data_IF_968419770339
#
_entry.id   IF_968419770339
#
_cell.length_a   1.000
_cell.length_b   1.000
_cell.length_c   1.000
_cell.angle_alpha   90.00
_cell.angle_beta   90.00
_cell.angle_gamma   90.00
#
_symmetry.space_group_name_H-M   'P 1'
#
loop_
_entity.id
_entity.type
_entity.pdbx_description
1 polymer ?
#
# COMPACT_ATOMS: atom_id res chain seq x y z
N UNK A 1 67.53 -11.43 34.24
CA UNK A 1 66.94 -10.72 33.98
C UNK A 1 66.01 -10.46 32.36
N UNK A 2 64.87 -11.15 32.80
CA UNK A 2 63.63 -11.21 32.39
C UNK A 2 63.18 -9.80 31.91
N UNK A 3 62.82 -9.66 30.74
CA UNK A 3 61.86 -8.44 30.33
C UNK A 3 60.39 -8.69 30.33
N UNK A 4 59.80 -8.62 31.16
CA UNK A 4 58.48 -8.83 31.20
C UNK A 4 57.30 -7.93 30.39
N UNK A 5 56.79 -8.35 29.26
CA UNK A 5 55.77 -7.47 28.64
C UNK A 5 55.32 -6.64 29.04
N UNK A 6 54.74 -5.56 28.43
CA UNK A 6 53.58 -4.45 29.31
C UNK A 6 51.69 -4.95 29.15
N UNK A 7 51.25 -5.42 30.41
CA UNK A 7 50.00 -5.72 30.28
C UNK A 7 49.29 -4.83 30.30
N UNK A 8 48.29 -5.08 29.24
CA UNK A 8 46.90 -4.29 29.07
C UNK A 8 46.35 -4.08 29.83
N UNK A 9 46.02 -2.94 30.63
CA UNK A 9 45.23 -2.91 31.84
C UNK A 9 43.86 -2.45 30.81
N UNK A 10 43.08 -3.33 31.11
CA UNK A 10 41.21 -2.90 30.75
C UNK A 10 40.83 -2.10 32.13
N UNK A 11 40.20 -0.87 31.03
CA UNK A 11 39.27 -0.03 32.27
C UNK A 11 38.05 -0.06 31.38
N UNK A 12 37.14 -0.73 32.67
CA UNK A 12 35.39 -0.76 31.89
C UNK A 12 34.66 0.65 32.45
N UNK A 13 35.03 1.76 31.40
CA UNK A 13 34.19 2.32 31.47
C UNK A 13 33.95 3.81 30.18
N UNK A 14 33.23 3.48 29.16
CA UNK A 14 33.31 4.07 27.82
C UNK A 14 32.33 3.47 26.47
N UNK A 15 31.27 3.54 27.12
CA UNK A 15 29.85 3.03 26.27
C UNK A 15 30.03 3.87 24.97
N UNK A 16 31.38 3.43 23.56
CA UNK A 16 31.14 3.68 22.63
C UNK A 16 30.27 2.83 21.91
N UNK A 17 28.66 2.10 21.96
CA UNK A 17 28.46 1.46 21.35
C UNK A 17 28.28 2.02 20.00
N UNK A 18 29.13 1.95 18.93
CA UNK A 18 29.34 2.08 17.62
C UNK A 18 27.81 1.11 16.45
N UNK A 19 26.97 0.44 17.09
CA UNK A 19 26.04 -0.24 16.98
C UNK A 19 24.94 0.62 16.81
N UNK A 20 24.80 1.85 17.30
CA UNK A 20 23.74 2.91 17.28
C UNK A 20 23.57 3.88 16.00
N UNK A 21 24.74 3.56 14.67
CA UNK A 21 24.39 4.51 13.36
C UNK A 21 23.35 3.82 12.75
N UNK A 22 21.88 4.23 13.16
CA UNK A 22 21.17 3.58 12.17
C UNK A 22 21.78 3.51 10.92
N UNK A 23 21.84 2.74 10.04
CA UNK A 23 21.70 2.91 8.74
C UNK A 23 20.08 3.62 8.38
N UNK A 24 20.22 4.64 7.89
CA UNK A 24 18.47 5.40 7.80
C UNK A 24 18.78 4.28 6.03
N UNK A 25 18.16 3.02 6.10
CA UNK A 25 18.17 2.35 4.79
C UNK A 25 17.73 3.31 3.94
N UNK A 26 18.51 3.15 2.43
CA UNK A 26 17.53 4.75 1.69
C UNK A 26 15.96 3.65 1.08
N UNK A 27 15.23 3.55 1.70
CA UNK A 27 14.13 3.52 1.25
C UNK A 27 14.12 3.61 0.08
N UNK A 28 13.29 2.77 -0.60
CA UNK A 28 13.59 2.74 -2.51
C UNK A 28 12.33 3.63 -2.92
N UNK A 29 12.04 4.78 -3.41
CA UNK A 29 10.65 5.45 -3.78
C UNK A 29 9.83 4.67 -4.10
N UNK A 30 10.04 3.12 -4.57
CA UNK A 30 8.89 2.54 -4.44
C UNK A 30 8.25 1.80 -3.23
N UNK A 31 9.15 1.60 -2.00
CA UNK A 31 8.35 0.94 -1.19
C UNK A 31 8.16 1.85 -0.27
N UNK A 32 8.55 3.23 -0.46
CA UNK A 32 8.11 4.49 -0.02
C UNK A 32 6.40 4.68 -0.20
N UNK A 33 6.34 4.79 -1.47
CA UNK A 33 4.69 4.55 -2.09
C UNK A 33 4.06 3.45 -1.81
N UNK A 34 4.50 2.35 -2.06
CA UNK A 34 3.41 1.05 -1.31
C UNK A 34 3.44 1.20 0.53
N UNK A 35 4.31 1.57 1.26
CA UNK A 35 3.74 1.87 2.68
C UNK A 35 2.99 2.97 2.57
N UNK A 36 3.05 3.82 2.07
CA UNK A 36 2.09 4.96 2.14
C UNK A 36 0.74 4.42 1.36
N UNK A 37 0.49 3.66 0.72
CA UNK A 37 -0.87 3.20 0.02
C UNK A 37 -1.24 2.26 0.85
N UNK A 38 -0.31 1.33 1.54
CA UNK A 38 -1.12 0.80 2.70
C UNK A 38 -1.72 1.69 3.59
N UNK A 39 -0.78 2.32 3.99
CA UNK A 39 -1.25 3.69 5.24
C UNK A 39 -2.60 4.16 4.44
N UNK A 40 -2.83 4.59 3.37
CA UNK A 40 -3.99 5.44 3.37
C UNK A 40 -5.28 4.54 2.87
N UNK A 41 -5.10 2.83 2.35
CA UNK A 41 -6.42 1.91 2.60
C UNK A 41 -6.25 1.18 3.61
N UNK A 42 -5.62 1.68 4.77
CA UNK A 42 -5.79 0.57 6.26
C UNK A 42 -6.18 1.42 7.34
N UNK A 43 -5.96 2.86 6.78
CA UNK A 43 -5.38 4.10 8.09
C UNK A 43 -7.06 4.47 8.15
N UNK A 44 -7.00 5.80 9.72
CA UNK A 44 -8.63 5.84 10.02
C UNK A 44 -9.76 7.08 8.83
N UNK A 45 -9.15 6.57 7.64
CA UNK A 45 -10.21 7.04 6.69
C UNK A 45 -10.94 6.65 6.44
N UNK A 46 -11.10 5.18 6.61
CA UNK A 46 -12.18 4.51 6.61
C UNK A 46 -13.18 4.75 7.73
N UNK A 47 -12.89 5.25 9.08
CA UNK A 47 -13.29 5.70 9.96
C UNK A 47 -14.50 6.52 9.58
N UNK A 48 -14.28 7.32 8.63
CA UNK A 48 -15.34 8.25 7.88
C UNK A 48 -15.88 8.08 6.73
N UNK A 49 -16.02 7.23 6.02
CA UNK A 49 -16.03 6.30 4.78
C UNK A 49 -16.74 5.18 4.65
N UNK A 50 -16.59 4.44 5.33
CA UNK A 50 -16.53 2.74 5.77
C UNK A 50 -15.60 2.36 4.73
N UNK A 51 -15.73 0.83 4.88
CA UNK A 51 -14.28 0.04 4.53
C UNK A 51 -14.57 0.68 2.83
N UNK A 52 -13.39 0.46 2.46
CA UNK A 52 -13.11 0.50 1.14
C UNK A 52 -13.85 -0.64 0.09
N UNK A 53 -13.89 -1.87 0.59
CA UNK A 53 -14.61 -2.70 -0.50
C UNK A 53 -15.60 -2.89 -0.53
N UNK A 54 -16.49 -2.50 0.88
CA UNK A 54 -18.18 -1.77 0.74
C UNK A 54 -18.38 -0.68 -0.13
N UNK A 55 -17.18 0.12 -0.27
CA UNK A 55 -17.67 1.47 -0.87
C UNK A 55 -17.75 0.71 -2.02
N UNK A 56 -16.79 -0.24 -2.32
CA UNK A 56 -16.64 -0.73 -4.26
C UNK A 56 -18.16 -2.23 -4.51
N UNK A 57 -18.64 -2.65 -3.63
CA UNK A 57 -19.69 -3.20 -3.58
C UNK A 57 -21.41 -2.25 -3.81
N UNK A 58 -21.23 -0.97 -2.83
CA UNK A 58 -22.04 0.23 -3.48
C UNK A 58 -22.31 0.86 -4.50
N UNK A 59 -20.84 0.60 -5.19
CA UNK A 59 -20.22 1.32 -6.41
C UNK A 59 -20.84 0.62 -7.50
N UNK A 60 -21.00 -0.80 -7.20
CA UNK A 60 -21.03 -2.01 -8.00
C UNK A 60 -22.34 -2.13 -8.56
N UNK A 61 -23.26 -2.20 -7.09
CA UNK A 61 -24.86 -1.93 -7.76
C UNK A 61 -25.01 -0.82 -8.37
N UNK A 62 -24.82 0.41 -8.24
CA UNK A 62 -25.08 1.47 -8.50
C UNK A 62 -24.86 1.14 -10.06
N UNK A 63 -23.56 0.91 -10.58
CA UNK A 63 -23.24 0.82 -11.80
C UNK A 63 -24.17 -0.27 -12.93
N UNK A 64 -24.33 -1.45 -11.60
CA UNK A 64 -25.54 -2.01 -12.10
C UNK A 64 -26.66 -1.75 -12.61
N UNK A 65 -27.48 -1.24 -11.96
CA UNK A 65 -28.52 -0.15 -11.68
C UNK A 65 -28.44 0.72 -12.84
N UNK A 66 -27.37 1.43 -13.09
CA UNK A 66 -27.68 2.41 -14.27
C UNK A 66 -27.25 1.94 -15.13
N UNK A 67 -26.09 0.75 -15.46
CA UNK A 67 -25.84 0.43 -16.78
C UNK A 67 -26.28 -0.89 -17.51
N UNK A 68 -27.30 -1.65 -16.57
CA UNK A 68 -27.74 -2.90 -16.80
C UNK A 68 -28.24 -3.53 -17.91
N UNK A 69 -29.39 -2.51 -18.74
CA UNK A 69 -29.38 -2.25 -19.33
C UNK A 69 -28.73 -2.03 -20.97
N UNK A 70 -27.59 -1.79 -20.91
CA UNK A 70 -26.57 -2.14 -21.55
C UNK A 70 -25.32 -3.18 -21.65
N UNK A 71 -26.22 -3.87 -20.50
CA UNK A 71 -24.69 -5.35 -20.06
C UNK A 71 -25.36 -6.40 -20.81
N UNK A 72 -25.36 -8.02 -21.20
CA UNK A 72 -25.63 -8.97 -21.92
C UNK A 72 -26.58 -8.90 -20.10
N UNK A 73 -28.05 -10.27 -20.83
CA UNK A 73 -28.95 -10.03 -19.52
C UNK A 73 -27.98 -10.92 -18.72
N UNK A 74 -28.39 -10.95 -17.38
CA UNK A 74 -28.18 -11.79 -16.10
C UNK A 74 -26.87 -10.68 -15.66
N UNK A 75 -26.18 -9.94 -16.45
CA UNK A 75 -24.70 -9.22 -15.94
C UNK A 75 -24.86 -8.63 -15.00
N UNK A 76 -23.84 -8.43 -13.94
CA UNK A 76 -23.37 -7.38 -13.10
C UNK A 76 -22.51 -7.24 -12.67
N UNK A 77 -22.20 -5.89 -12.34
CA UNK A 77 -20.36 -5.27 -11.93
C UNK A 77 -20.37 -6.29 -10.30
N UNK A 78 -19.35 -6.97 -9.99
CA UNK A 78 -19.27 -6.93 -8.45
C UNK A 78 -18.24 -5.41 -8.00
N UNK A 79 -17.73 -6.02 -6.65
CA UNK A 79 -16.39 -5.17 -6.30
C UNK A 79 -15.12 -4.96 -6.62
N UNK A 80 -14.79 -6.40 -7.56
CA UNK A 80 -13.47 -6.82 -8.39
C UNK A 80 -13.50 -5.75 -9.55
N UNK A 81 -14.74 -5.78 -10.22
CA UNK A 81 -14.41 -4.66 -11.33
C UNK A 81 -14.89 -3.35 -10.95
N UNK A 82 -15.12 -2.37 -10.05
CA UNK A 82 -14.86 -1.69 -9.77
C UNK A 82 -13.29 -1.27 -9.79
N UNK A 83 -12.98 -1.96 -8.73
CA UNK A 83 -11.84 -1.92 -7.87
C UNK A 83 -10.52 -1.75 -9.62
N UNK A 84 -10.85 -2.99 -10.28
CA UNK A 84 -10.05 -3.10 -12.23
C UNK A 84 -10.67 -1.90 -12.80
N UNK A 85 -11.76 -1.42 -12.48
CA UNK A 85 -12.29 -0.08 -13.42
C UNK A 85 -11.80 1.03 -13.34
N UNK A 86 -11.39 1.12 -11.41
CA UNK A 86 -10.14 2.65 -11.12
C UNK A 86 -9.15 2.56 -11.27
N UNK A 87 -8.18 1.27 -11.80
CA UNK A 87 -7.07 1.36 -11.60
C UNK A 87 -6.82 1.35 -13.10
N UNK A 88 -7.71 1.21 -14.57
CA UNK A 88 -8.18 1.59 -15.77
C UNK A 88 -7.97 3.02 -15.95
N UNK A 89 -8.75 3.85 -14.89
CA UNK A 89 -9.24 5.17 -15.01
C UNK A 89 -7.88 6.22 -14.48
N UNK A 90 -7.07 5.42 -13.49
CA UNK A 90 -5.80 5.65 -13.06
C UNK A 90 -4.75 6.15 -14.30
N UNK A 91 -4.92 4.73 -14.66
CA UNK A 91 -3.60 4.47 -15.92
C UNK A 91 -4.05 5.47 -17.44
N UNK A 92 -5.22 5.85 -17.61
CA UNK A 92 -5.50 7.01 -18.46
C UNK A 92 -5.25 8.45 -17.81
N UNK A 93 -5.46 8.77 -16.56
CA UNK A 93 -4.62 9.75 -16.20
C UNK A 93 -3.37 10.00 -16.27
N UNK A 94 -2.49 9.10 -15.70
CA UNK A 94 -1.16 8.32 -16.38
C UNK A 94 -0.65 9.05 -17.56
N UNK A 95 -1.43 9.09 -18.86
CA UNK A 95 -1.52 9.45 -20.61
C UNK A 95 -1.26 10.91 -20.34
N UNK A 96 -2.14 11.65 -19.55
CA UNK A 96 -2.61 12.67 -19.74
C UNK A 96 -1.56 13.79 -18.75
N UNK A 97 -1.20 13.40 -17.63
CA UNK A 97 -0.38 13.85 -16.59
C UNK A 97 0.41 12.80 -15.80
N UNK A 98 1.85 12.10 -15.88
CA UNK A 98 1.96 11.58 -15.06
C UNK A 98 2.65 12.06 -13.60
N UNK A 99 1.47 12.00 -12.73
CA UNK A 99 2.07 12.22 -11.47
C UNK A 99 2.14 10.95 -10.42
N UNK A 100 3.10 11.14 -9.59
CA UNK A 100 3.13 10.66 -8.29
C UNK A 100 1.73 9.76 -7.25
N UNK A 101 1.09 10.79 -6.80
CA UNK A 101 -0.37 10.19 -6.12
C UNK A 101 -0.53 9.36 -7.29
N UNK A 102 -1.02 9.51 -8.97
CA UNK A 102 -1.80 8.75 -9.30
C UNK A 102 -1.46 6.99 -8.97
N UNK A 103 0.53 6.79 -9.03
CA UNK A 103 0.75 5.62 -8.85
C UNK A 103 0.25 4.98 -7.72
N UNK A 104 0.25 6.07 -6.69
CA UNK A 104 -0.17 5.83 -4.79
C UNK A 104 -1.68 5.14 -5.16
N UNK A 105 -2.83 6.26 -5.82
CA UNK A 105 -4.12 5.53 -5.92
C UNK A 105 -4.03 3.92 -6.84
N UNK A 106 -2.82 3.49 -7.66
CA UNK A 106 -3.07 2.37 -8.69
C UNK A 106 -2.33 1.64 -7.79
N UNK A 107 -1.77 1.42 -6.55
CA UNK A 107 -1.03 0.65 -5.71
C UNK A 107 -2.64 0.69 -4.83
N UNK A 108 -2.89 1.59 -4.33
CA UNK A 108 -4.23 1.12 -3.48
C UNK A 108 -5.60 0.80 -3.77
N UNK A 109 -5.84 1.18 -4.88
CA UNK A 109 -6.90 0.25 -5.45
C UNK A 109 -6.54 -1.16 -5.72
N UNK A 110 -5.56 -1.33 -6.14
CA UNK A 110 -4.98 -2.64 -6.19
C UNK A 110 -5.21 -3.59 -4.81
N UNK A 111 -4.76 -2.80 -3.88
CA UNK A 111 -4.53 -3.68 -2.17
C UNK A 111 -6.73 -3.59 -1.78
N UNK A 112 -6.88 -2.87 -2.13
CA UNK A 112 -8.29 -2.98 -1.78
C UNK A 112 -8.91 -3.97 -3.20
N UNK A 113 -8.48 -3.73 -4.32
CA UNK A 113 -9.05 -4.98 -5.03
C UNK A 113 -8.34 -6.39 -4.75
N UNK A 114 -7.88 -6.37 -4.61
CA UNK A 114 -7.27 -8.07 -3.51
C UNK A 114 -7.81 -8.46 -2.56
N UNK A 115 -8.35 -7.58 -1.60
CA UNK A 115 -9.32 -7.61 -0.57
C UNK A 115 -10.78 -7.85 -0.82
N UNK A 116 -11.35 -7.94 -2.07
CA UNK A 116 -12.43 -8.02 -2.74
C UNK A 116 -12.55 -9.77 -3.31
N UNK A 117 -11.48 -10.31 -3.47
CA UNK A 117 -11.57 -11.34 -4.17
C UNK A 117 -10.85 -12.40 -3.25
N UNK A 118 -10.39 -12.44 -1.56
CA UNK A 118 -10.19 -13.06 -0.71
C UNK A 118 -11.39 -13.21 -0.37
N UNK A 119 -12.18 -11.97 0.16
CA UNK A 119 -13.36 -12.14 0.78
C UNK A 119 -14.44 -12.82 0.42
N UNK A 120 -14.64 -12.58 -0.94
CA UNK A 120 -15.23 -14.06 -1.35
C UNK A 120 -15.35 -15.29 -1.49
N UNK A 121 -13.95 -15.56 -0.63
CA UNK A 121 -13.56 -16.78 -0.41
C UNK A 121 -14.05 -17.38 0.57
N UNK A 122 -14.19 -16.66 2.06
CA UNK A 122 -14.49 -17.33 2.96
C UNK A 122 -16.17 -17.33 3.33
#
# INVERSE_FOLDING_TARGET
MRLTEPVLRFSPGGTLSASQEMDKERTLPRAELLHEAAEVITGDRNKSYGEPTANFDNTARVWTAQLGHKLKDGAEFTASDVAQLMIGLKLARLVADPKRDTWLDIAGYAGCGWETVEGEAS
#
